data_IF_456171284299
#
_entry.id   IF_456171284299
#
_cell.length_a   1.000
_cell.length_b   1.000
_cell.length_c   1.000
_cell.angle_alpha   90.00
_cell.angle_beta   90.00
_cell.angle_gamma   90.00
#
_symmetry.space_group_name_H-M   'P 1'
#
loop_
_entity.id
_entity.type
_entity.pdbx_description
1 polymer ?
#
# COMPACT_ATOMS: atom_id res chain seq x y z
N UNK A 1 -10.13 1.40 -15.46
CA UNK A 1 -9.25 0.62 -14.24
C UNK A 1 -8.53 2.05 -13.37
N UNK A 2 -8.49 2.11 -12.04
CA UNK A 2 -7.62 2.05 -11.08
C UNK A 2 -6.34 1.86 -11.49
N UNK A 3 -5.47 2.81 -11.20
CA UNK A 3 -3.95 2.78 -11.80
C UNK A 3 -3.62 2.33 -9.88
N UNK A 4 -2.37 1.72 -10.21
CA UNK A 4 -1.95 1.59 -8.74
C UNK A 4 -0.58 2.92 -8.54
N UNK A 5 -0.15 3.40 -9.82
CA UNK A 5 0.61 4.21 -9.52
C UNK A 5 -0.16 5.98 -8.74
N UNK A 6 -1.41 5.49 -9.66
CA UNK A 6 -2.26 7.07 -8.98
C UNK A 6 -2.10 6.80 -7.69
N UNK A 7 -2.88 5.78 -7.22
CA UNK A 7 -2.97 5.65 -5.85
C UNK A 7 -1.55 5.90 -4.43
N UNK A 8 -0.50 5.08 -5.16
CA UNK A 8 0.70 5.36 -4.53
C UNK A 8 1.08 6.94 -4.72
N UNK A 9 0.74 7.44 -5.47
CA UNK A 9 0.96 8.90 -5.32
C UNK A 9 0.40 10.28 -4.86
N UNK A 10 -0.85 9.38 -4.81
CA UNK A 10 -1.99 10.24 -3.80
C UNK A 10 -1.10 10.37 -2.30
N UNK A 11 -0.83 8.68 -2.69
CA UNK A 11 -0.43 8.44 -0.66
C UNK A 11 1.11 9.31 -0.29
N UNK A 12 1.97 9.67 -1.33
CA UNK A 12 3.15 10.50 -1.58
C UNK A 12 2.55 11.55 -1.32
N UNK A 13 1.76 12.18 -1.95
CA UNK A 13 1.30 13.91 -2.39
C UNK A 13 1.05 14.07 -0.58
N UNK A 14 0.27 13.53 0.00
CA UNK A 14 -0.06 13.55 1.98
C UNK A 14 0.69 13.20 2.69
N UNK A 15 1.90 12.62 2.55
CA UNK A 15 2.82 11.82 3.34
C UNK A 15 4.17 12.72 3.34
N UNK A 16 4.44 12.87 1.97
CA UNK A 16 5.86 13.64 1.35
C UNK A 16 6.10 14.78 2.80
N UNK A 17 7.22 14.80 3.05
CA UNK A 17 7.49 15.53 4.11
C UNK A 17 6.41 16.28 5.26
N UNK A 18 5.46 15.39 5.27
CA UNK A 18 4.39 15.95 6.42
C UNK A 18 4.78 16.10 7.57
N UNK A 19 4.39 16.87 8.65
CA UNK A 19 4.67 16.99 9.95
C UNK A 19 3.74 16.14 10.82
N UNK A 20 2.65 15.29 9.98
CA UNK A 20 2.60 14.79 10.83
C UNK A 20 3.04 13.22 11.97
N UNK A 21 4.42 13.11 10.83
CA UNK A 21 5.01 11.98 11.31
C UNK A 21 6.32 12.40 12.26
N UNK A 22 6.42 13.78 12.44
CA UNK A 22 7.36 14.26 13.65
C UNK A 22 7.25 14.40 15.06
N UNK A 23 8.39 13.70 15.64
CA UNK A 23 7.81 13.12 17.09
C UNK A 23 8.60 14.45 17.58
N UNK A 24 7.86 15.29 18.71
CA UNK A 24 8.62 16.08 19.46
C UNK A 24 8.67 15.81 21.11
N UNK A 25 10.13 15.84 21.60
CA UNK A 25 10.71 15.43 22.66
C UNK A 25 11.78 16.34 23.02
N UNK A 26 10.95 17.30 24.25
CA UNK A 26 11.70 18.11 24.50
C UNK A 26 11.90 19.23 23.77
N UNK A 27 12.92 19.72 23.72
CA UNK A 27 13.52 20.64 22.77
C UNK A 27 14.29 20.63 20.78
N UNK A 28 14.14 18.86 21.09
CA UNK A 28 14.48 18.49 19.54
C UNK A 28 12.79 17.25 19.41
N UNK A 29 12.87 17.76 18.04
CA UNK A 29 12.24 17.05 16.81
C UNK A 29 13.37 16.31 15.73
N UNK A 30 12.06 15.08 15.63
CA UNK A 30 12.48 14.20 14.17
C UNK A 30 12.53 14.80 13.22
N UNK A 31 13.49 13.78 12.07
CA UNK A 31 13.17 14.78 10.68
C UNK A 31 11.57 13.92 10.26
N UNK A 32 10.78 15.31 9.25
CA UNK A 32 9.72 14.23 8.66
C UNK A 32 10.06 13.22 7.87
N UNK A 33 8.86 12.70 7.84
CA UNK A 33 8.50 11.72 6.59
C UNK A 33 9.70 11.95 5.54
N UNK A 34 9.75 10.42 4.97
CA UNK A 34 10.87 10.60 3.72
C UNK A 34 11.04 9.72 2.84
N UNK A 35 10.26 9.78 1.90
CA UNK A 35 10.18 8.89 1.08
C UNK A 35 11.57 8.51 0.10
N UNK A 36 11.85 7.15 0.16
CA UNK A 36 13.26 6.53 -0.56
C UNK A 36 13.05 6.35 -1.49
N UNK A 37 11.55 5.45 -2.26
CA UNK A 37 11.79 4.67 -3.29
C UNK A 37 10.07 4.89 -3.58
N UNK A 38 9.77 4.71 -4.85
CA UNK A 38 8.27 4.58 -5.55
C UNK A 38 8.66 3.93 -7.07
N UNK A 39 7.51 2.86 -7.68
CA UNK A 39 7.47 2.49 -8.76
C UNK A 39 6.49 1.19 -8.95
N UNK A 40 6.30 1.31 -9.76
CA UNK A 40 5.44 0.23 -10.36
C UNK A 40 6.44 -1.48 -10.24
N UNK A 41 5.48 -2.37 -10.15
CA UNK A 41 6.24 -3.60 -10.24
C UNK A 41 6.03 -4.55 -11.43
N UNK A 42 6.12 -3.39 -13.01
CA UNK A 42 5.91 -3.75 -14.42
C UNK A 42 6.97 -4.26 -14.57
N UNK A 43 7.27 -5.93 -15.12
CA UNK A 43 8.28 -6.00 -15.96
C UNK A 43 8.99 -5.83 -17.18
N UNK A 44 7.55 -6.07 -18.12
CA UNK A 44 7.51 -5.83 -19.67
C UNK A 44 6.58 -4.30 -19.86
N UNK A 45 6.97 -4.12 -21.05
CA UNK A 45 5.96 -3.02 -21.63
C UNK A 45 4.85 -3.29 -22.24
N UNK A 46 4.08 -3.04 -21.61
CA UNK A 46 2.24 -2.97 -22.25
C UNK A 46 1.75 -2.02 -22.35
N UNK A 47 0.34 -2.17 -22.84
CA UNK A 47 -0.33 -0.79 -22.85
C UNK A 47 -1.61 -0.51 -21.17
N UNK A 48 -1.23 -1.84 -20.56
CA UNK A 48 -2.32 -1.92 -19.40
C UNK A 48 -1.50 -0.70 -18.25
N UNK A 49 -2.51 -0.82 -17.60
CA UNK A 49 -2.38 0.03 -16.49
C UNK A 49 -1.44 -0.93 -15.37
N UNK A 50 -0.58 -0.01 -14.55
CA UNK A 50 -0.03 -0.62 -13.93
C UNK A 50 -1.04 -1.14 -12.73
N UNK A 51 -0.87 -2.79 -12.78
CA UNK A 51 -1.47 -3.73 -12.08
C UNK A 51 -1.26 -3.39 -9.98
N UNK A 52 0.20 -3.45 -9.77
CA UNK A 52 1.30 -3.43 -8.95
C UNK A 52 1.82 -2.14 -8.51
N UNK A 53 1.75 -1.56 -7.83
CA UNK A 53 3.13 -0.59 -7.28
C UNK A 53 3.52 -0.79 -6.03
N UNK A 54 4.43 -0.22 -5.08
CA UNK A 54 5.70 -0.36 -4.22
C UNK A 54 5.69 1.00 -3.78
N UNK A 55 6.68 1.39 -2.79
CA UNK A 55 7.68 2.44 -2.21
C UNK A 55 7.32 2.22 -0.71
N UNK A 56 8.37 2.74 -0.51
CA UNK A 56 9.27 2.83 1.33
C UNK A 56 9.25 4.77 1.59
N UNK A 57 9.50 4.68 2.92
CA UNK A 57 9.76 5.55 3.22
C UNK A 57 10.42 5.29 4.67
N UNK A 58 11.02 6.09 4.89
CA UNK A 58 11.88 6.27 6.32
C UNK A 58 10.95 7.18 7.70
N UNK A 59 10.38 6.93 8.41
CA UNK A 59 10.05 7.90 9.47
C UNK A 59 11.34 7.53 10.93
N UNK A 60 10.97 8.86 11.26
CA UNK A 60 12.30 8.55 12.54
C UNK A 60 11.41 9.22 13.66
N UNK A 61 11.23 8.11 14.73
CA UNK A 61 10.31 8.51 15.68
C UNK A 61 11.47 8.34 17.44
N UNK A 62 10.53 9.18 18.43
CA UNK A 62 11.56 9.50 19.45
C UNK A 62 10.66 8.41 20.61
N UNK A 63 9.36 8.48 20.55
CA UNK A 63 8.68 7.91 21.33
C UNK A 63 7.32 7.35 20.85
N UNK A 64 6.82 7.56 19.57
CA UNK A 64 5.75 7.44 18.26
C UNK A 64 5.79 5.99 18.06
N UNK A 65 5.10 4.86 18.54
CA UNK A 65 5.00 3.43 18.25
C UNK A 65 4.96 3.00 17.03
N UNK A 66 5.39 2.12 16.35
CA UNK A 66 5.26 1.61 15.36
C UNK A 66 3.30 1.83 15.18
N UNK A 67 2.85 0.60 15.90
CA UNK A 67 1.54 0.87 16.20
C UNK A 67 0.42 2.56 15.57
N UNK A 68 1.15 3.22 16.69
CA UNK A 68 0.59 4.96 16.13
C UNK A 68 0.64 4.98 14.90
N UNK A 69 2.83 5.26 14.67
CA UNK A 69 2.87 5.54 12.88
C UNK A 69 1.59 4.63 11.72
N UNK A 70 1.54 3.34 11.78
CA UNK A 70 0.68 2.49 11.05
C UNK A 70 -0.93 2.61 10.98
N UNK A 71 -1.07 3.23 11.91
CA UNK A 71 -2.69 3.85 12.02
C UNK A 71 -2.89 5.01 11.49
N UNK A 72 -1.54 6.08 11.76
CA UNK A 72 -2.01 7.62 11.09
C UNK A 72 -1.39 7.00 9.59
N UNK A 73 -0.99 6.45 9.19
CA UNK A 73 -0.06 5.98 7.58
C UNK A 73 -2.01 5.50 7.19
N UNK A 74 -2.28 4.43 7.52
CA UNK A 74 -3.36 3.83 6.85
C UNK A 74 -4.76 4.62 6.83
N UNK A 75 -5.00 5.69 8.04
CA UNK A 75 -5.98 7.10 8.09
C UNK A 75 -5.82 7.86 6.72
N UNK A 76 -4.38 7.70 6.16
CA UNK A 76 -4.29 8.67 4.64
C UNK A 76 -4.17 7.53 3.52
N UNK A 77 -3.62 7.06 3.82
CA UNK A 77 -4.29 5.64 2.72
C UNK A 77 -5.98 5.68 2.37
N UNK A 78 -6.34 5.38 3.59
CA UNK A 78 -8.13 5.04 3.69
C UNK A 78 -8.48 6.60 2.96
N UNK A 79 -8.66 8.01 3.05
CA UNK A 79 -8.57 9.18 3.10
C UNK A 79 -8.43 9.44 1.49
N UNK A 80 -6.82 8.48 0.68
CA UNK A 80 -6.54 8.93 -0.50
C UNK A 80 -7.27 7.65 -1.45
N UNK A 81 -7.32 6.56 -0.84
CA UNK A 81 -8.38 5.69 -1.65
C UNK A 81 -9.85 6.13 -2.12
N UNK A 82 -10.63 7.01 -1.10
CA UNK A 82 -11.80 7.34 -1.07
C UNK A 82 -11.82 8.54 -2.56
N UNK A 83 -10.64 9.49 -2.36
CA UNK A 83 -10.36 10.43 -3.53
C UNK A 83 -9.96 9.85 -4.71
N UNK A 84 -9.31 8.92 -4.88
CA UNK A 84 -8.85 8.14 -6.06
C UNK A 84 -10.45 7.52 -6.98
N UNK A 85 -10.82 6.86 -6.18
CA UNK A 85 -12.32 6.31 -6.02
C UNK A 85 -13.10 7.53 -6.98
N UNK A 86 -13.46 8.55 -6.02
CA UNK A 86 -14.22 9.36 -6.47
C UNK A 86 -13.56 10.21 -7.71
N UNK A 87 -12.33 10.52 -7.61
CA UNK A 87 -11.79 10.95 -8.77
C UNK A 87 -12.17 9.87 -10.45
N UNK A 88 -11.72 8.33 -10.46
CA UNK A 88 -12.24 7.81 -11.18
C UNK A 88 -13.34 8.12 -11.85
N UNK A 89 -14.28 7.98 -10.81
CA UNK A 89 -15.70 8.20 -10.85
C UNK A 89 -16.20 9.36 -12.14
N UNK A 90 -15.39 10.79 -11.21
CA UNK A 90 -15.78 11.95 -11.67
C UNK A 90 -15.26 11.71 -13.47
N UNK A 91 -14.12 10.95 -13.63
CA UNK A 91 -13.64 10.76 -14.71
C UNK A 91 -14.32 9.98 -15.98
N UNK A 92 -14.66 8.78 -15.38
CA UNK A 92 -15.32 8.07 -15.60
C UNK A 92 -17.11 8.26 -16.22
N UNK A 93 -17.37 9.38 -15.48
CA UNK A 93 -18.86 10.10 -16.13
C UNK A 93 -18.79 10.72 -17.04
N UNK A 94 -17.26 11.59 -17.32
CA UNK A 94 -16.61 12.79 -18.44
C UNK A 94 -16.83 11.96 -19.64
N UNK A 95 -16.02 10.70 -19.70
CA UNK A 95 -15.96 9.54 -20.67
C UNK A 95 -17.48 9.28 -20.94
N UNK A 96 -18.13 9.07 -20.34
CA UNK A 96 -19.59 7.96 -20.77
C UNK A 96 -19.79 8.89 -21.56
N UNK A 97 -20.23 10.41 -21.57
CA UNK A 97 -20.82 11.27 -22.55
C UNK A 97 -20.51 11.43 -23.95
N UNK A 98 -18.81 10.66 -24.11
CA UNK A 98 -18.59 10.42 -25.65
C UNK A 98 -18.48 9.42 -26.04
N UNK A 99 -19.04 8.12 -25.81
CA UNK A 99 -18.84 7.37 -25.74
C UNK A 99 -20.33 6.48 -25.57
N UNK A 100 -21.04 5.72 -27.23
CA UNK A 100 -22.04 4.96 -27.22
C UNK A 100 -22.15 3.80 -26.75
N UNK A 101 -20.93 2.96 -26.13
CA UNK A 101 -21.04 1.45 -25.52
C UNK A 101 -21.88 1.65 -23.87
N UNK A 102 -22.68 0.64 -23.98
CA UNK A 102 -23.38 0.38 -22.49
C UNK A 102 -22.18 0.43 -21.68
N UNK A 103 -22.59 1.34 -19.94
CA UNK A 103 -21.34 1.31 -19.22
C UNK A 103 -21.98 1.27 -18.06
N UNK A 104 -21.22 0.89 -17.51
CA UNK A 104 -22.02 0.66 -15.79
C UNK A 104 -21.94 2.36 -15.34
N UNK A 105 -23.35 1.73 -14.16
CA UNK A 105 -23.68 3.77 -13.95
C UNK A 105 -22.61 4.52 -13.47
N UNK A 106 -21.50 3.14 -12.42
CA UNK A 106 -21.07 3.97 -11.41
C UNK A 106 -19.75 2.65 -11.19
N UNK A 107 -18.52 2.97 -10.90
CA UNK A 107 -17.42 2.17 -10.37
C UNK A 107 -17.23 2.50 -9.22
N UNK A 108 -17.70 1.24 -8.46
CA UNK A 108 -17.67 1.16 -6.82
C UNK A 108 -16.34 0.24 -6.50
N UNK A 109 -15.68 0.89 -5.90
CA UNK A 109 -14.80 -0.16 -4.83
C UNK A 109 -14.72 0.25 -3.35
N UNK A 110 -15.50 -0.88 -2.51
CA UNK A 110 -14.97 -0.84 -1.31
C UNK A 110 -13.59 -0.26 -0.47
N UNK A 111 -13.16 0.34 0.16
CA UNK A 111 -12.10 1.19 0.53
C UNK A 111 -11.53 -0.49 1.42
N UNK A 112 -10.41 -0.13 1.18
CA UNK A 112 -9.54 -0.97 1.12
C UNK A 112 -8.29 -1.72 1.25
N UNK A 113 -7.94 -1.13 2.36
CA UNK A 113 -6.90 -0.81 3.46
C UNK A 113 -6.50 -1.41 4.25
N UNK A 114 -5.03 -2.39 4.10
CA UNK A 114 -4.84 -3.31 5.30
C UNK A 114 -3.28 -2.94 6.03
N UNK A 115 -3.35 -3.04 7.33
CA UNK A 115 -1.76 -3.50 7.56
C UNK A 115 -1.30 -5.57 7.18
N UNK A 116 -0.06 -5.83 7.61
CA UNK A 116 0.15 -7.20 7.27
C UNK A 116 -0.64 -7.63 8.21
N UNK A 117 -0.92 -7.54 9.25
CA UNK A 117 -1.52 -8.17 10.28
C UNK A 117 -3.13 -8.41 10.13
N UNK A 118 -3.53 -7.33 9.96
CA UNK A 118 -5.13 -7.08 9.67
C UNK A 118 -5.12 -7.98 8.36
N UNK A 119 -4.48 -7.80 7.22
CA UNK A 119 -4.57 -8.88 6.14
C UNK A 119 -4.80 -10.00 6.96
N UNK A 120 -3.95 -10.83 7.15
CA UNK A 120 -3.52 -11.96 7.85
C UNK A 120 -4.32 -12.50 8.72
N UNK A 121 -5.24 -11.54 9.51
CA UNK A 121 -6.18 -11.95 10.53
C UNK A 121 -7.36 -12.43 9.85
N UNK A 122 -7.89 -11.12 8.76
CA UNK A 122 -9.07 -11.63 7.75
C UNK A 122 -8.72 -12.62 6.82
N UNK A 123 -7.19 -13.17 6.17
CA UNK A 123 -7.18 -14.44 6.01
C UNK A 123 -7.32 -15.67 6.62
N UNK A 124 -7.07 -15.86 8.15
CA UNK A 124 -7.08 -16.27 8.96
C UNK A 124 -8.55 -17.05 9.26
N UNK A 125 -9.42 -16.14 8.85
CA UNK A 125 -11.27 -16.33 9.01
C UNK A 125 -11.32 -17.21 8.20
N UNK A 126 -11.14 -17.10 6.86
CA UNK A 126 -11.13 -18.04 5.66
C UNK A 126 -10.04 -19.45 5.65
N UNK A 127 -8.99 -19.30 5.71
CA UNK A 127 -7.90 -20.36 5.23
C UNK A 127 -7.35 -20.96 6.84
N UNK A 128 -7.40 -20.19 8.13
CA UNK A 128 -7.10 -21.16 9.13
C UNK A 128 -5.86 -20.69 9.50
N UNK A 129 -5.04 -21.94 9.86
CA UNK A 129 -3.63 -21.95 10.26
C UNK A 129 -2.73 -21.87 8.51
N UNK A 130 -3.09 -22.01 7.90
CA UNK A 130 -2.47 -22.58 6.11
C UNK A 130 -2.08 -20.73 6.13
N UNK A 131 -2.51 -19.52 6.49
CA UNK A 131 -2.29 -18.34 6.23
C UNK A 131 -0.74 -18.55 7.05
N UNK A 132 -1.00 -18.66 8.31
CA UNK A 132 0.42 -18.55 9.17
C UNK A 132 1.37 -19.26 9.29
N UNK A 133 1.04 -20.83 8.20
CA UNK A 133 2.44 -21.75 7.78
C UNK A 133 2.36 -20.25 6.32
N UNK A 134 1.78 -20.34 5.87
CA UNK A 134 2.48 -19.54 4.28
C UNK A 134 3.29 -17.92 4.72
N UNK A 135 2.87 -17.47 6.12
CA UNK A 135 3.76 -16.57 6.31
C UNK A 135 5.03 -16.67 6.83
N UNK A 136 4.62 -17.59 7.47
CA UNK A 136 5.93 -17.56 8.12
C UNK A 136 7.54 -18.60 7.03
N UNK A 137 6.53 -18.87 6.00
CA UNK A 137 7.78 -19.46 5.12
C UNK A 137 8.09 -18.28 4.08
N UNK A 138 7.39 -16.80 3.64
CA UNK A 138 7.68 -15.56 3.34
C UNK A 138 8.84 -14.91 4.04
N UNK A 139 8.44 -15.17 6.00
CA UNK A 139 9.33 -14.74 6.61
C UNK A 139 10.78 -15.11 6.40
N UNK A 140 10.74 -16.34 6.33
CA UNK A 140 12.12 -17.48 5.94
C UNK A 140 12.25 -17.01 5.20
N UNK A 141 11.76 -16.76 3.90
CA UNK A 141 12.53 -16.67 2.31
C UNK A 141 12.64 -15.18 2.34
N UNK A 142 12.70 -13.65 3.41
CA UNK A 142 12.58 -12.40 3.38
C UNK A 142 14.44 -12.71 4.06
N UNK A 143 14.06 -13.36 5.02
CA UNK A 143 15.84 -13.50 5.89
C UNK A 143 16.68 -14.07 4.72
N UNK A 144 16.22 -14.87 4.06
CA UNK A 144 17.43 -15.77 3.06
C UNK A 144 17.82 -14.01 1.96
N UNK A 145 16.90 -13.61 1.49
CA UNK A 145 17.40 -12.45 0.72
C UNK A 145 17.89 -11.83 1.16
N UNK A 146 18.07 -11.22 3.21
CA UNK A 146 18.37 -10.37 3.58
C UNK A 146 20.14 -10.91 3.85
N UNK A 147 20.52 -12.10 4.03
CA UNK A 147 21.82 -12.73 4.03
C UNK A 147 21.70 -12.64 2.72
N UNK A 148 21.71 -12.55 1.82
CA UNK A 148 22.04 -12.75 0.29
C UNK A 148 21.99 -11.29 -0.29
N UNK A 149 22.57 -10.42 0.66
CA UNK A 149 22.64 -8.83 0.50
C UNK A 149 21.50 -8.32 0.31
N UNK A 150 20.36 -8.79 -0.07
CA UNK A 150 19.05 -7.47 -0.59
C UNK A 150 18.90 -6.69 1.09
N UNK A 151 18.45 -5.54 0.55
CA UNK A 151 17.81 -4.77 1.69
C UNK A 151 16.81 -5.08 2.67
N UNK A 152 16.34 -4.52 3.59
CA UNK A 152 15.37 -4.92 4.43
C UNK A 152 13.97 -4.51 3.93
N UNK A 153 14.18 -3.07 2.86
CA UNK A 153 12.82 -2.67 1.89
C UNK A 153 12.51 -3.54 1.61
N UNK A 154 13.62 -3.96 0.17
CA UNK A 154 12.87 -4.80 -0.45
C UNK A 154 13.07 -6.37 -0.11
N UNK A 155 13.28 -7.15 0.89
CA UNK A 155 12.87 -7.93 1.12
C UNK A 155 11.12 -7.80 1.87
N UNK A 156 11.02 -7.02 2.54
CA UNK A 156 9.57 -6.13 2.44
C UNK A 156 8.50 -6.30 1.91
N UNK A 157 9.17 -5.84 0.70
CA UNK A 157 8.31 -5.51 -0.41
C UNK A 157 8.00 -6.78 -1.29
N UNK A 158 9.10 -7.78 -1.37
CA UNK A 158 8.87 -9.41 -1.74
C UNK A 158 7.57 -9.64 -1.15
N UNK A 159 8.02 -9.88 0.80
CA UNK A 159 7.25 -10.28 1.68
C UNK A 159 5.98 -10.30 1.58
N UNK A 160 5.18 -8.53 1.38
CA UNK A 160 4.04 -7.65 0.92
C UNK A 160 3.52 -8.25 -0.35
N UNK A 161 4.17 -8.47 -1.55
CA UNK A 161 3.70 -8.73 -2.70
C UNK A 161 2.72 -10.00 -2.67
N UNK A 162 4.11 -11.16 -2.42
CA UNK A 162 3.35 -12.20 -2.07
C UNK A 162 2.43 -12.73 -1.16
N UNK A 163 2.38 -11.97 -0.07
CA UNK A 163 1.16 -12.05 0.60
C UNK A 163 -0.23 -11.63 0.05
N UNK A 164 -0.08 -10.48 -0.81
CA UNK A 164 -0.94 -9.97 -1.66
C UNK A 164 -1.34 -10.87 -2.47
N UNK A 165 -0.97 -11.64 -3.22
CA UNK A 165 -0.52 -12.52 -4.35
C UNK A 165 -1.93 -14.18 -3.42
N UNK A 166 -1.43 -13.90 -2.57
CA UNK A 166 -2.13 -15.32 -1.39
C UNK A 166 -3.63 -14.71 -1.19
N UNK A 167 -3.34 -13.35 -0.85
CA UNK A 167 -4.94 -13.15 -0.17
C UNK A 167 -6.10 -13.14 -1.77
N UNK A 168 -5.55 -12.95 -2.92
CA UNK A 168 -6.18 -13.43 -3.91
C UNK A 168 -7.90 -12.11 -3.87
N UNK A 169 -7.11 -10.89 -3.81
CA UNK A 169 -8.03 -9.51 -3.50
C UNK A 169 -8.09 -9.30 -5.20
N UNK A 170 -9.48 -9.26 -5.43
CA UNK A 170 -9.88 -8.91 -7.12
C UNK A 170 -10.61 -7.55 -6.86
N UNK A 171 -10.31 -6.85 -6.24
CA UNK A 171 -10.44 -4.92 -6.37
C UNK A 171 -8.92 -4.60 -5.75
N UNK A 172 -9.07 -3.54 -6.14
CA UNK A 172 -7.65 -2.13 -5.51
C UNK A 172 -7.98 -2.72 -4.25
N UNK A 173 -6.71 -2.53 -3.40
CA UNK A 173 -6.09 -2.77 -2.47
C UNK A 173 -4.48 -1.75 -2.05
N UNK A 174 -4.59 -2.11 -0.73
CA UNK A 174 -3.55 -1.02 -0.08
C UNK A 174 -3.12 -1.99 0.72
N UNK A 175 -2.01 -2.09 0.71
CA UNK A 175 -1.29 -3.02 1.95
C UNK A 175 -0.28 -2.07 2.71
N UNK A 176 -0.18 -1.97 4.01
CA UNK A 176 1.01 -1.18 4.49
C UNK A 176 1.37 -2.21 5.65
N UNK A 177 3.10 -2.00 5.73
CA UNK A 177 4.09 -2.62 6.74
C UNK A 177 5.33 -1.94 7.04
N UNK A 178 5.86 -2.30 8.20
CA UNK A 178 7.29 -2.07 8.40
C UNK A 178 8.06 -3.19 8.10
N UNK A 179 9.50 -2.62 7.21
CA UNK A 179 10.99 -3.40 7.10
C UNK A 179 11.46 -3.35 9.03
#
# INVERSE_FOLDING_TARGET
GMSSLNMLTGIYQKTGGSLEFVDIYKDESSMPLNWQYMRDIKETYDVSLPFRSCGYMTVLSFKTTISETLAKLKKICVEVFDEEVSKLNAQYQEFKKHNRFETKEKIYYPNCVYTVSELCDKRRQKDGAAVDEFYDKLYDQAKDMITKGKSYPDATIYLMDKLLSYADIKQPVVLIGMA
#
